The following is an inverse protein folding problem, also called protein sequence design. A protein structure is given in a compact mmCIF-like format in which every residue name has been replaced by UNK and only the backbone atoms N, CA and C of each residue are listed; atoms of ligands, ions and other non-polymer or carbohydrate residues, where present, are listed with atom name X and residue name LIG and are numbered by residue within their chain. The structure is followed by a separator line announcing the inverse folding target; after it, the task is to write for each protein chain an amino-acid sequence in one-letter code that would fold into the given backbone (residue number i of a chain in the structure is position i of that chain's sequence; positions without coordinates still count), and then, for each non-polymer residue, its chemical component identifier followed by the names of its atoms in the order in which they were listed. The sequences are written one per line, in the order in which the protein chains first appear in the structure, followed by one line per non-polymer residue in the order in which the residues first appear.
data_IF_883971794302
#
_entry.id   IF_883971794302
#
_cell.length_a   1.000
_cell.length_b   1.000
_cell.length_c   1.000
_cell.angle_alpha   90.00
_cell.angle_beta   90.00
_cell.angle_gamma   90.00
#
_symmetry.space_group_name_H-M   'P 1'
#
loop_
_entity.id
_entity.type
_entity.pdbx_description
1 polymer ?
#
# COMPACT_ATOMS: atom_id res chain seq x y z
N UNK A 1 -2.94 55.43 -69.23
CA UNK A 1 -4.73 54.99 -68.90
C UNK A 1 -4.85 53.45 -68.06
N UNK A 2 -4.98 53.69 -66.92
CA UNK A 2 -5.29 52.15 -66.44
C UNK A 2 -5.60 50.84 -66.96
N UNK A 3 -4.27 50.13 -66.66
CA UNK A 3 -5.27 48.65 -66.65
C UNK A 3 -5.38 47.90 -65.22
N UNK A 4 -6.39 47.14 -65.16
CA UNK A 4 -6.94 47.11 -63.65
C UNK A 4 -6.41 45.73 -63.19
N UNK A 5 -6.11 45.33 -61.94
CA UNK A 5 -6.35 43.61 -61.35
C UNK A 5 -6.45 44.25 -59.89
N UNK A 6 -7.51 43.92 -59.49
CA UNK A 6 -8.13 43.68 -58.31
C UNK A 6 -7.50 42.52 -57.36
N UNK A 7 -6.87 42.39 -56.52
CA UNK A 7 -6.34 41.24 -56.19
C UNK A 7 -6.65 41.09 -54.64
N UNK A 8 -7.40 40.44 -54.38
CA UNK A 8 -7.96 40.26 -52.98
C UNK A 8 -7.09 39.33 -52.32
N UNK A 9 -6.67 40.19 -50.93
CA UNK A 9 -6.11 39.45 -49.49
C UNK A 9 -5.39 37.86 -49.91
N UNK A 10 -4.06 37.91 -48.83
CA UNK A 10 -3.18 36.88 -49.43
C UNK A 10 -3.93 36.03 -47.76
N UNK A 11 -4.00 34.59 -47.95
CA UNK A 11 -4.57 33.45 -47.23
C UNK A 11 -3.13 33.23 -46.18
N UNK A 12 -3.40 33.17 -44.89
CA UNK A 12 -2.36 32.66 -43.88
C UNK A 12 -2.91 32.75 -42.63
N UNK A 13 -2.96 32.50 -41.05
CA UNK A 13 -2.29 31.06 -41.39
C UNK A 13 -2.79 30.64 -39.40
N UNK A 14 -2.97 29.17 -39.67
CA UNK A 14 -3.42 28.61 -38.31
C UNK A 14 -3.06 29.25 -36.59
N UNK A 15 -4.20 29.23 -35.87
CA UNK A 15 -3.67 29.28 -34.29
C UNK A 15 -4.60 27.99 -33.86
N UNK A 16 -4.09 26.79 -34.47
CA UNK A 16 -4.21 26.08 -32.98
C UNK A 16 -4.16 25.92 -31.36
N UNK A 17 -5.01 26.73 -30.88
CA UNK A 17 -4.95 26.34 -29.55
C UNK A 17 -5.04 25.15 -29.09
N UNK A 18 -3.59 24.29 -29.12
CA UNK A 18 -3.98 23.07 -28.31
C UNK A 18 -3.30 23.73 -27.07
N UNK A 19 -4.45 24.34 -26.18
CA UNK A 19 -4.43 24.30 -24.61
C UNK A 19 -4.10 22.72 -24.27
N UNK A 20 -2.77 22.74 -24.22
CA UNK A 20 -2.51 20.94 -23.70
C UNK A 20 -1.68 21.46 -22.27
N UNK A 21 -2.44 20.77 -21.28
CA UNK A 21 -2.54 20.24 -19.77
C UNK A 21 -3.18 22.11 -19.23
N UNK A 22 -3.98 21.32 -18.09
CA UNK A 22 -3.58 21.42 -16.37
C UNK A 22 -3.20 20.04 -16.03
N UNK A 23 -1.89 20.26 -15.62
CA UNK A 23 -1.68 19.37 -14.07
C UNK A 23 -2.61 19.11 -13.32
N UNK A 24 -3.35 17.66 -13.30
CA UNK A 24 -4.22 17.60 -11.98
C UNK A 24 -3.61 16.61 -11.36
N UNK A 25 -2.85 16.86 -10.15
CA UNK A 25 -2.11 15.38 -9.07
C UNK A 25 -2.58 14.36 -9.74
N UNK A 26 -1.38 13.43 -9.44
CA UNK A 26 -1.13 12.36 -8.81
C UNK A 26 -2.07 12.55 -7.45
N UNK A 27 -3.05 12.05 -6.99
CA UNK A 27 -3.96 11.71 -5.68
C UNK A 27 -2.43 10.94 -5.11
N UNK A 28 -1.58 10.85 -4.47
CA UNK A 28 -0.85 10.57 -3.69
C UNK A 28 -1.35 9.60 -3.22
N UNK A 29 -1.40 8.17 -3.04
CA UNK A 29 -1.93 7.39 -2.45
C UNK A 29 -1.39 7.46 -1.25
N UNK A 30 -2.09 8.53 -0.24
CA UNK A 30 -2.20 8.89 1.17
C UNK A 30 -3.39 8.33 1.84
N UNK A 31 -4.11 7.57 1.27
CA UNK A 31 -5.21 6.77 1.86
C UNK A 31 -4.83 5.93 2.63
N UNK A 32 -3.44 4.92 2.46
CA UNK A 32 -2.92 4.20 3.14
C UNK A 32 -2.01 4.31 3.69
N UNK A 33 -1.57 5.45 4.66
CA UNK A 33 -0.59 5.41 5.03
C UNK A 33 0.58 5.48 4.36
N UNK A 34 0.79 5.61 3.21
CA UNK A 34 2.24 5.74 2.32
C UNK A 34 2.27 3.97 2.16
N UNK A 35 1.88 2.98 3.25
CA UNK A 35 2.63 1.50 3.10
C UNK A 35 2.22 0.74 1.96
N UNK A 36 0.90 0.76 1.58
CA UNK A 36 0.26 0.13 0.39
C UNK A 36 -0.61 1.12 -1.07
N UNK A 37 -0.74 0.82 -1.96
CA UNK A 37 -1.23 1.80 -3.20
C UNK A 37 -2.71 1.13 -3.00
N UNK A 38 -3.88 1.75 -3.54
CA UNK A 38 -5.11 1.45 -3.50
C UNK A 38 -5.47 0.20 -4.33
N UNK A 39 -6.01 -1.05 -4.26
CA UNK A 39 -6.08 -2.32 -4.49
C UNK A 39 -5.17 -3.61 -3.75
N UNK A 40 -3.90 -3.21 -3.12
CA UNK A 40 -3.13 -3.97 -2.78
C UNK A 40 -3.34 -4.50 -1.54
N UNK A 41 -2.97 -5.52 -1.22
CA UNK A 41 -2.84 -6.45 0.06
C UNK A 41 -1.79 -6.88 0.77
N UNK A 42 -1.31 -6.36 1.75
CA UNK A 42 0.45 -7.12 2.40
C UNK A 42 -0.32 -7.80 3.43
N UNK A 43 0.30 -9.34 3.60
CA UNK A 43 0.33 -10.21 4.51
C UNK A 43 1.48 -10.90 5.29
N UNK A 44 1.82 -10.64 6.19
CA UNK A 44 2.47 -10.72 7.22
C UNK A 44 2.13 -12.19 8.09
N UNK A 45 3.11 -12.90 8.03
CA UNK A 45 3.06 -14.67 8.53
C UNK A 45 3.46 -14.72 9.63
N UNK A 46 3.18 -15.12 10.56
CA UNK A 46 3.76 -14.90 11.93
C UNK A 46 3.61 -16.91 12.04
N UNK A 47 4.99 -17.16 12.70
CA UNK A 47 5.14 -18.51 12.68
C UNK A 47 4.73 -19.71 14.21
N UNK A 48 4.67 -18.33 15.21
CA UNK A 48 4.25 -19.22 16.43
C UNK A 48 3.96 -18.03 17.58
N UNK A 49 2.42 -18.45 17.34
CA UNK A 49 1.78 -19.11 17.48
C UNK A 49 1.43 -18.89 16.06
N UNK A 50 0.95 -19.84 15.04
CA UNK A 50 0.31 -19.56 13.43
C UNK A 50 -0.37 -18.93 13.20
N UNK A 51 -0.22 -17.00 13.10
CA UNK A 51 -1.61 -15.96 12.52
C UNK A 51 -0.63 -15.70 11.53
N UNK A 52 -1.72 -14.86 11.13
CA UNK A 52 -0.75 -13.74 9.99
C UNK A 52 -2.18 -12.46 10.32
N UNK A 53 -0.95 -11.39 9.98
CA UNK A 53 -1.92 -9.95 9.63
C UNK A 53 -1.87 -9.64 8.11
N UNK A 54 -3.33 -9.56 7.96
CA UNK A 54 -3.54 -9.08 6.21
C UNK A 54 -3.73 -7.61 6.52
N UNK A 55 -3.22 -6.36 5.63
CA UNK A 55 -3.75 -5.12 5.55
C UNK A 55 -4.06 -5.19 4.26
N UNK A 56 -5.27 -4.56 3.69
CA UNK A 56 -5.89 -4.76 2.61
C UNK A 56 -6.12 -2.66 2.53
N UNK A 57 -5.82 -2.13 1.02
CA UNK A 57 -5.96 -0.81 0.80
C UNK A 57 -7.38 -1.01 -0.18
N UNK A 58 -8.28 -0.14 0.46
CA UNK A 58 -9.75 -0.14 -0.72
C UNK A 58 -10.09 1.41 0.09
N UNK A 59 -9.18 2.50 -0.32
CA UNK A 59 -9.83 3.86 0.19
C UNK A 59 -9.72 4.10 1.27
N UNK A 60 -9.29 3.68 1.71
CA UNK A 60 -8.61 3.74 3.36
C UNK A 60 -8.07 1.94 3.51
N UNK A 61 -7.07 2.33 4.81
CA UNK A 61 -6.39 0.90 5.76
C UNK A 61 -7.19 -0.08 6.33
N UNK A 62 -7.15 -1.15 5.92
CA UNK A 62 -8.30 -2.25 6.82
C UNK A 62 -7.60 -3.19 7.49
N UNK A 63 -7.43 -3.93 8.33
CA UNK A 63 -6.54 -4.85 8.87
C UNK A 63 -7.71 -6.19 9.20
N UNK A 64 -7.18 -7.86 8.89
CA UNK A 64 -7.69 -8.61 9.24
C UNK A 64 -6.65 -9.86 10.38
N UNK A 65 -7.09 -10.17 11.28
CA UNK A 65 -6.21 -11.43 11.84
C UNK A 65 -6.58 -12.26 11.37
N UNK A 66 -5.89 -13.09 10.80
CA UNK A 66 -6.04 -14.77 10.49
C UNK A 66 -5.22 -15.84 11.22
N UNK A 67 -6.35 -16.34 12.15
CA UNK A 67 -5.87 -16.85 13.15
C UNK A 67 -5.76 -19.09 12.47
N UNK A 68 -4.51 -19.38 12.25
CA UNK A 68 -4.66 -20.76 12.18
C UNK A 68 -4.69 -21.60 13.26
N UNK A 69 -4.80 -21.35 14.40
CA UNK A 69 -4.86 -22.11 15.79
C UNK A 69 -6.04 -22.59 16.21
N UNK A 70 -7.48 -21.64 16.13
CA UNK A 70 -8.71 -21.40 16.72
C UNK A 70 -9.12 -23.33 16.41
N UNK A 71 -8.56 -24.23 16.37
CA UNK A 71 -9.09 -25.71 16.57
C UNK A 71 -10.24 -25.86 15.21
N UNK A 72 -11.07 -24.77 14.91
CA UNK A 72 -11.91 -24.99 13.88
C UNK A 72 -11.52 -24.75 12.40
N UNK A 73 -10.39 -24.17 12.09
CA UNK A 73 -9.66 -24.25 10.50
C UNK A 73 -9.06 -23.18 10.69
N UNK A 74 -8.71 -22.13 9.97
CA UNK A 74 -7.96 -20.93 9.62
C UNK A 74 -9.48 -20.23 9.71
N UNK A 75 -9.20 -19.24 10.80
CA UNK A 75 -10.35 -18.42 10.85
C UNK A 75 -9.93 -16.54 10.36
N UNK A 76 -10.51 -16.18 9.98
CA UNK A 76 -9.86 -14.98 9.44
C UNK A 76 -10.96 -13.67 10.02
N UNK A 77 -10.74 -12.88 11.14
CA UNK A 77 -11.41 -12.13 11.91
C UNK A 77 -11.30 -10.41 11.46
N UNK A 78 -11.79 -9.70 10.54
CA UNK A 78 -11.62 -8.57 9.80
C UNK A 78 -11.60 -7.30 11.30
N UNK A 79 -10.67 -6.53 11.06
CA UNK A 79 -10.42 -5.35 12.18
C UNK A 79 -10.31 -3.97 11.42
N UNK A 80 -9.82 -3.11 12.52
CA UNK A 80 -9.57 -1.66 12.30
C UNK A 80 -7.93 -1.66 12.47
N UNK A 81 -7.13 -0.95 11.78
CA UNK A 81 -5.60 -0.43 11.45
C UNK A 81 -5.75 0.99 12.08
N UNK A 82 -4.72 1.13 13.01
CA UNK A 82 -4.50 2.63 13.03
C UNK A 82 -2.96 2.93 12.97
N UNK A 83 -2.16 3.76 12.48
CA UNK A 83 -0.80 3.73 12.52
C UNK A 83 -0.39 5.31 13.44
N UNK A 84 0.48 4.81 14.28
CA UNK A 84 1.38 6.33 14.70
C UNK A 84 2.44 6.59 14.24
N UNK A 85 2.95 5.98 13.02
CA UNK A 85 4.15 6.61 12.51
C UNK A 85 3.70 5.61 10.86
N UNK A 86 5.05 6.49 9.83
CA UNK A 86 4.86 6.08 8.55
C UNK A 86 6.41 5.73 8.09
N UNK A 87 7.43 5.92 8.80
CA UNK A 87 8.73 4.54 8.75
C UNK A 87 9.44 4.88 9.63
N UNK A 88 9.74 3.91 10.45
CA UNK A 88 8.83 2.63 9.91
C UNK A 88 7.42 2.59 10.42
N UNK A 89 6.33 1.61 9.98
CA UNK A 89 4.92 1.95 10.10
C UNK A 89 4.57 1.21 11.54
N UNK A 90 4.79 2.07 12.89
CA UNK A 90 4.07 1.50 14.29
C UNK A 90 2.47 1.36 13.87
N UNK A 91 1.98 0.41 14.06
CA UNK A 91 0.60 0.01 13.77
C UNK A 91 0.47 -0.60 15.15
N UNK A 92 -1.24 -0.70 15.33
CA UNK A 92 -2.00 -0.95 16.20
C UNK A 92 -3.46 -1.06 16.02
N UNK A 93 -3.94 -2.85 15.94
CA UNK A 93 -4.98 -3.56 14.93
C UNK A 93 -6.12 -3.28 16.70
N UNK A 94 -7.57 -3.33 15.98
CA UNK A 94 -8.80 -3.99 16.96
C UNK A 94 -8.59 -4.98 17.08
N UNK A 95 -7.98 -5.65 16.95
CA UNK A 95 -7.21 -7.13 17.61
C UNK A 95 -6.19 -6.81 17.83
N UNK A 96 -5.95 -7.28 18.93
CA UNK A 96 -4.81 -6.41 19.66
C UNK A 96 -3.01 -7.15 19.41
N UNK A 97 -2.78 -7.10 18.28
CA UNK A 97 -1.85 -6.86 17.37
C UNK A 97 -1.16 -5.42 17.49
N UNK A 98 0.09 -5.74 17.52
CA UNK A 98 1.11 -4.50 18.07
C UNK A 98 2.39 -4.61 16.99
N UNK A 99 2.92 -3.78 16.60
CA UNK A 99 4.11 -3.65 16.15
C UNK A 99 4.72 -2.49 15.13
N UNK A 100 5.74 -2.87 14.49
CA UNK A 100 6.21 -1.89 13.39
C UNK A 100 6.52 -2.75 12.27
N UNK A 101 5.84 -2.18 11.04
CA UNK A 101 6.39 -2.81 9.62
C UNK A 101 7.48 -1.91 9.32
N UNK A 102 8.87 -2.01 8.71
CA UNK A 102 9.68 -1.18 8.18
C UNK A 102 10.31 -2.31 6.74
N UNK A 103 10.21 -1.14 5.24
CA UNK A 103 10.76 -1.26 4.68
C UNK A 103 12.27 -1.66 4.63
N UNK A 104 12.56 -3.33 4.40
CA UNK A 104 14.04 -4.04 4.27
C UNK A 104 14.45 -4.41 3.00
N UNK A 105 14.68 -3.61 2.23
CA UNK A 105 14.46 -4.72 0.53
C UNK A 105 15.85 -5.66 0.53
N UNK A 106 15.53 -6.94 0.49
CA UNK A 106 16.21 -8.18 0.73
C UNK A 106 16.61 -8.52 2.01
N UNK A 107 16.00 -7.68 2.99
CA UNK A 107 16.27 -7.90 4.64
C UNK A 107 15.54 -9.30 5.26
N UNK A 108 14.55 -9.62 4.89
CA UNK A 108 14.01 -10.65 5.03
C UNK A 108 13.58 -11.86 4.34
N UNK A 109 13.84 -13.41 4.68
CA UNK A 109 13.87 -14.35 3.91
C UNK A 109 12.88 -15.18 4.53
N UNK A 110 11.27 -15.45 3.73
CA UNK A 110 10.54 -16.71 4.35
C UNK A 110 10.99 -17.63 4.39
N UNK A 111 10.32 -18.86 5.12
CA UNK A 111 10.44 -20.21 5.01
C UNK A 111 10.02 -20.83 3.79
N UNK A 112 9.36 -20.44 3.10
CA UNK A 112 9.78 -20.58 1.41
C UNK A 112 11.26 -20.47 0.59
N UNK A 113 11.88 -19.61 1.45
CA UNK A 113 13.33 -19.13 0.98
C UNK A 113 13.46 -17.76 -0.10
N UNK A 114 11.76 -17.61 0.32
CA UNK A 114 11.55 -16.15 -0.63
C UNK A 114 12.17 -15.18 -0.15
N UNK A 115 13.06 -14.31 -0.70
CA UNK A 115 13.45 -12.90 -0.33
C UNK A 115 12.01 -11.88 -0.01
N UNK A 116 11.93 -11.22 0.61
CA UNK A 116 10.82 -10.27 1.00
C UNK A 116 11.79 -8.58 1.26
N UNK A 117 11.07 -7.78 1.30
CA UNK A 117 11.09 -6.55 1.45
C UNK A 117 10.73 -5.36 2.39
N UNK A 118 9.63 -6.49 3.04
CA UNK A 118 9.09 -5.81 4.08
C UNK A 118 9.13 -6.86 5.27
N UNK A 119 9.65 -6.45 6.36
CA UNK A 119 9.53 -7.26 7.98
C UNK A 119 8.49 -6.50 9.17
N UNK A 120 7.76 -7.48 9.47
CA UNK A 120 7.05 -6.75 10.49
C UNK A 120 7.63 -7.30 11.83
N UNK A 121 8.18 -6.41 12.96
CA UNK A 121 8.17 -6.85 14.15
C UNK A 121 7.34 -7.09 15.46
N UNK A 122 6.59 -7.81 15.56
CA UNK A 122 5.23 -7.62 16.59
C UNK A 122 5.97 -6.92 18.31
N UNK A 123 4.94 -6.50 18.79
CA UNK A 123 5.32 -5.80 20.25
C UNK A 123 4.31 -6.50 20.83
N UNK A 124 2.91 -7.33 20.60
CA UNK A 124 2.32 -7.92 20.94
C UNK A 124 1.33 -8.12 19.60
N UNK A 125 0.81 -9.47 20.11
CA UNK A 125 -0.37 -10.04 18.93
C UNK A 125 -1.07 -11.47 20.40
N UNK A 126 -2.23 -12.03 20.10
CA UNK A 126 -3.13 -12.77 21.37
C UNK A 126 -2.15 -13.95 21.10
N UNK A 127 -2.31 -14.70 22.16
CA UNK A 127 -1.25 -16.07 21.68
C UNK A 127 0.39 -16.03 21.70
N UNK A 128 0.84 -14.66 21.25
CA UNK A 128 2.72 -14.25 21.37
C UNK A 128 2.94 -13.83 22.95
N UNK A 129 3.74 -14.86 23.35
CA UNK A 129 4.71 -14.14 24.09
C UNK A 129 6.58 -13.86 23.72
N UNK A 130 6.65 -13.17 24.67
CA UNK A 130 8.01 -12.48 24.54
C UNK A 130 9.13 -13.85 24.42
N UNK A 131 10.33 -13.58 23.90
CA UNK A 131 11.05 -12.54 22.84
C UNK A 131 9.87 -12.86 21.95
N UNK A 132 10.05 -11.41 21.10
CA UNK A 132 8.92 -11.44 20.02
C UNK A 132 10.08 -11.51 18.66
N UNK A 133 9.24 -12.10 17.75
CA UNK A 133 10.13 -12.14 16.53
C UNK A 133 9.80 -11.81 15.07
N UNK A 134 10.58 -11.27 14.46
CA UNK A 134 10.05 -10.69 13.34
C UNK A 134 9.50 -11.95 12.07
N UNK A 135 8.62 -11.43 11.63
CA UNK A 135 8.20 -11.82 10.21
C UNK A 135 8.29 -11.51 8.90
N UNK A 136 8.24 -11.90 8.12
CA UNK A 136 8.66 -11.36 6.25
C UNK A 136 7.03 -10.74 6.12
N UNK A 137 7.08 -9.78 5.24
CA UNK A 137 5.25 -9.59 4.67
C UNK A 137 5.69 -9.23 3.05
N UNK A 138 4.85 -9.79 2.41
CA UNK A 138 4.50 -9.72 1.23
C UNK A 138 3.17 -8.78 0.97
N UNK A 139 3.62 -8.11 -0.66
CA UNK A 139 2.26 -7.53 -1.26
C UNK A 139 2.03 -8.53 -2.30
N UNK A 140 0.71 -8.41 -2.82
CA UNK A 140 0.15 -9.12 -3.67
C UNK A 140 -0.79 -8.21 -4.21
#
# INVERSE_FOLDING_TARGET
MMRAQTMARPFCLALAFTLSHPVMSSAADLSCNGLLESGQTMICSGFEPNWALELMCDGGMSASFIDAFSGDGIQTTPGSISFATEDPWQLETSHPVTGTIAYTPGGCTDESGAVRDFTFTPTGAPGLSAPFYPFCCRIE
#
